data_IF_918397747192
#
_entry.id   IF_918397747192
#
_cell.length_a   1.000
_cell.length_b   1.000
_cell.length_c   1.000
_cell.angle_alpha   90.00
_cell.angle_beta   90.00
_cell.angle_gamma   90.00
#
_symmetry.space_group_name_H-M   'P 1'
#
loop_
_entity.id
_entity.type
_entity.pdbx_description
1 polymer ?
#
# COMPACT_ATOMS: atom_id res chain seq x y z
N UNK A 1 0.38 12.93 -2.96
CA UNK A 1 -1.14 11.92 -2.98
C UNK A 1 -1.00 10.81 -4.19
N UNK A 2 -0.06 10.41 -4.89
CA UNK A 2 0.29 9.47 -5.55
C UNK A 2 0.19 7.95 -5.06
N UNK A 3 0.22 7.72 -3.26
CA UNK A 3 0.20 6.12 -3.17
C UNK A 3 -1.34 5.99 -2.26
N UNK A 4 -1.38 7.27 -2.05
CA UNK A 4 -2.91 7.53 -1.41
C UNK A 4 -4.31 7.26 -2.29
N UNK A 5 -4.05 7.75 -3.49
CA UNK A 5 -4.97 7.49 -4.71
C UNK A 5 -4.59 5.93 -5.01
N UNK A 6 -3.72 5.27 -4.80
CA UNK A 6 -3.35 4.11 -5.38
C UNK A 6 -3.78 3.18 -4.09
N UNK A 7 -3.89 3.58 -3.18
CA UNK A 7 -4.59 2.34 -2.34
C UNK A 7 -5.84 2.66 -2.25
N UNK A 8 -6.61 3.71 -2.71
CA UNK A 8 -8.10 4.02 -2.99
C UNK A 8 -8.57 3.64 -4.07
N UNK A 9 -7.86 2.94 -4.91
CA UNK A 9 -8.08 2.32 -6.18
C UNK A 9 -8.32 0.57 -5.39
N UNK A 10 -7.28 0.04 -4.59
CA UNK A 10 -7.11 -1.25 -3.89
C UNK A 10 -5.89 -2.07 -4.29
N UNK A 11 -4.78 -0.85 -5.46
CA UNK A 11 -3.32 -1.36 -5.91
C UNK A 11 -2.11 -1.42 -4.62
N UNK A 12 -1.54 -2.53 -4.27
CA UNK A 12 -0.52 -2.47 -3.43
C UNK A 12 0.58 -1.59 -4.30
N UNK A 13 1.56 -0.82 -3.60
CA UNK A 13 2.64 0.14 -4.08
C UNK A 13 3.90 -0.80 -4.09
N UNK A 14 5.30 -0.51 -4.97
CA UNK A 14 6.37 -0.60 -4.30
C UNK A 14 6.52 1.13 -4.42
N UNK A 15 7.38 1.52 -2.38
CA UNK A 15 7.32 2.81 -2.43
C UNK A 15 8.98 3.33 -2.36
N UNK A 16 8.92 4.47 -2.36
CA UNK A 16 10.56 4.99 -2.41
C UNK A 16 10.64 5.41 -0.66
N UNK A 17 11.56 4.96 -0.48
CA UNK A 17 12.03 5.23 0.91
C UNK A 17 12.41 6.12 1.38
N UNK A 18 10.78 7.20 2.11
CA UNK A 18 11.27 8.89 2.67
C UNK A 18 10.59 8.46 3.65
N UNK A 19 10.93 9.99 4.79
CA UNK A 19 11.18 9.51 6.31
C UNK A 19 9.04 9.21 6.71
N UNK A 20 8.70 9.51 6.33
CA UNK A 20 7.20 9.31 6.41
C UNK A 20 6.63 7.99 5.92
N UNK A 21 7.03 7.54 4.68
CA UNK A 21 6.66 6.19 3.97
C UNK A 21 5.95 4.73 5.01
N UNK A 22 7.10 5.07 5.72
CA UNK A 22 6.33 4.33 6.59
C UNK A 22 5.21 4.33 7.84
N UNK A 23 4.70 5.60 7.58
CA UNK A 23 3.99 5.80 8.29
C UNK A 23 2.02 5.31 7.40
N UNK A 24 2.30 5.27 6.58
CA UNK A 24 1.50 4.57 4.96
C UNK A 24 1.37 2.98 4.87
N UNK A 25 3.08 3.00 3.82
CA UNK A 25 2.71 1.53 3.78
C UNK A 25 3.80 0.65 5.05
N UNK A 26 3.52 -0.33 4.91
CA UNK A 26 4.01 -1.26 5.55
C UNK A 26 4.28 -2.90 4.55
N UNK A 27 5.32 -2.91 5.15
CA UNK A 27 5.73 -3.89 3.57
C UNK A 27 5.63 -5.44 4.32
N UNK A 28 5.21 -5.94 3.13
CA UNK A 28 4.46 -7.51 3.36
C UNK A 28 3.38 -7.18 4.05
N UNK A 29 2.54 -6.25 4.26
CA UNK A 29 0.94 -6.40 4.35
C UNK A 29 0.24 -5.47 3.43
N UNK A 30 0.72 -3.77 3.06
CA UNK A 30 -0.01 -2.98 1.61
C UNK A 30 0.66 -2.81 0.56
N UNK A 31 2.18 -3.29 0.54
CA UNK A 31 3.24 -3.71 -0.19
C UNK A 31 4.31 -3.65 0.27
N UNK A 32 5.44 -2.79 -0.51
CA UNK A 32 7.21 -2.65 -0.25
C UNK A 32 7.63 -1.26 -0.16
N UNK A 33 8.96 -1.34 0.30
CA UNK A 33 9.67 -0.28 0.17
C UNK A 33 11.38 -0.19 -0.04
N UNK A 34 11.29 0.43 -0.69
CA UNK A 34 12.76 0.97 -1.67
C UNK A 34 13.86 1.23 -1.39
N UNK A 35 15.04 1.66 -1.62
CA UNK A 35 15.55 2.68 -0.99
C UNK A 35 16.94 3.59 -2.47
N UNK A 36 16.92 2.11 -3.36
CA UNK A 36 17.74 2.38 -4.63
C UNK A 36 16.96 1.83 -5.99
N UNK A 37 17.68 1.81 -6.75
CA UNK A 37 16.92 1.26 -7.96
C UNK A 37 17.26 -0.42 -8.04
N UNK A 38 18.61 -1.00 -7.34
CA UNK A 38 18.35 -2.57 -7.50
C UNK A 38 18.00 -3.20 -6.46
N UNK A 39 16.96 -2.38 -5.17
CA UNK A 39 15.89 -3.15 -4.09
C UNK A 39 14.88 -2.76 -5.06
N UNK A 40 14.91 -2.03 -5.84
CA UNK A 40 13.30 -1.50 -6.89
C UNK A 40 12.87 -3.07 -7.62
N UNK A 41 14.26 -3.11 -8.31
CA UNK A 41 14.78 -4.75 -9.72
C UNK A 41 14.53 -5.33 -8.99
N UNK A 42 14.99 -6.09 -7.68
CA UNK A 42 15.03 -7.28 -6.89
C UNK A 42 13.14 -7.34 -6.58
N UNK A 43 12.71 -6.38 -5.59
CA UNK A 43 11.48 -6.44 -5.77
C UNK A 43 10.50 -6.67 -6.79
N UNK A 44 11.19 -6.44 -7.77
CA UNK A 44 10.14 -6.22 -9.12
C UNK A 44 9.98 -7.78 -9.91
N UNK A 45 11.38 -8.36 -9.55
CA UNK A 45 11.41 -9.64 -10.14
C UNK A 45 11.02 -10.95 -8.91
N UNK A 46 10.96 -10.65 -8.25
CA UNK A 46 10.34 -11.56 -6.81
C UNK A 46 8.36 -11.39 -6.90
N UNK A 47 8.20 -10.00 -7.14
CA UNK A 47 6.44 -10.11 -7.49
C UNK A 47 5.95 -10.63 -8.63
N UNK A 48 7.02 -10.39 -10.04
CA UNK A 48 6.66 -11.87 -11.12
C UNK A 48 7.01 -12.53 -10.92
N UNK A 49 7.82 -13.55 -10.04
CA UNK A 49 8.51 -14.19 -10.43
C UNK A 49 7.50 -16.05 -10.84
N UNK A 50 7.45 -16.80 -12.22
CA UNK A 50 6.66 -17.63 -12.26
C UNK A 50 4.96 -17.16 -11.93
N UNK A 51 4.64 -15.57 -12.22
CA UNK A 51 3.71 -14.99 -12.71
C UNK A 51 2.51 -15.57 -13.86
N UNK A 52 1.26 -15.73 -13.67
CA UNK A 52 0.46 -15.67 -12.39
C UNK A 52 0.75 -17.28 -11.87
N UNK A 53 1.18 -17.97 -11.93
CA UNK A 53 1.21 -19.17 -11.79
C UNK A 53 2.05 -19.36 -9.61
N UNK A 54 2.91 -18.71 -9.62
CA UNK A 54 3.18 -18.40 -8.00
C UNK A 54 2.17 -18.47 -7.25
N UNK A 55 2.02 -19.79 -6.37
CA UNK A 55 0.75 -19.21 -5.30
C UNK A 55 1.25 -18.60 -3.87
N UNK A 56 2.13 -18.30 -3.43
CA UNK A 56 3.22 -17.56 -2.41
C UNK A 56 2.42 -16.29 -2.23
N UNK A 57 3.10 -15.85 -4.11
CA UNK A 57 2.93 -14.43 -4.36
C UNK A 57 1.42 -14.12 -4.60
N UNK A 58 0.48 -15.15 -5.00
CA UNK A 58 -1.17 -14.79 -5.35
C UNK A 58 -1.68 -14.90 -3.69
N UNK A 59 -1.59 -15.60 -3.09
CA UNK A 59 -1.35 -15.53 -1.56
C UNK A 59 -1.28 -13.66 -1.11
N UNK A 60 -0.35 -13.62 -1.47
CA UNK A 60 0.50 -12.10 -0.63
C UNK A 60 -0.46 -10.97 -1.49
N UNK A 61 -0.81 -11.14 -2.73
CA UNK A 61 -1.54 -10.48 -3.21
C UNK A 61 -2.85 -9.85 -2.66
N UNK A 62 -3.63 -11.36 -2.69
CA UNK A 62 -4.54 -11.21 -1.91
C UNK A 62 -5.01 -10.24 -0.16
N UNK A 63 -3.75 -10.77 -0.06
CA UNK A 63 -3.60 -10.42 1.60
C UNK A 63 -3.32 -8.87 1.47
N UNK A 64 -2.02 -8.25 0.49
CA UNK A 64 -2.83 -6.95 -0.01
C UNK A 64 -3.85 -6.13 0.06
N UNK A 65 -4.47 -7.13 -0.94
CA UNK A 65 -6.13 -6.17 -1.76
C UNK A 65 -6.64 -6.48 -0.15
N UNK A 66 -6.85 -7.53 0.39
CA UNK A 66 -7.92 -7.54 1.67
C UNK A 66 -7.34 -6.23 2.74
N UNK A 67 -6.49 -6.05 3.15
CA UNK A 67 -5.48 -4.98 3.52
C UNK A 67 -5.96 -3.63 3.01
N UNK A 68 -6.13 -3.51 1.78
CA UNK A 68 -6.07 -2.12 0.94
C UNK A 68 -7.81 -1.45 1.19
N UNK A 69 -8.96 -3.20 1.02
CA UNK A 69 -9.76 -2.76 1.33
C UNK A 69 -10.41 -2.25 2.36
N UNK A 70 -9.96 -2.92 4.06
CA UNK A 70 -10.15 -1.99 5.02
C UNK A 70 -9.82 -0.47 4.56
N UNK A 71 -8.79 -0.16 4.56
CA UNK A 71 -8.30 0.99 3.80
C UNK A 71 -9.24 1.93 3.12
N UNK A 72 -10.07 1.26 2.35
CA UNK A 72 -11.02 2.27 1.86
C UNK A 72 -12.25 2.35 2.25
N UNK A 73 -12.88 1.71 3.27
CA UNK A 73 -13.59 1.91 4.23
C UNK A 73 -14.27 2.96 4.87
N UNK A 74 -13.20 3.52 5.03
CA UNK A 74 -12.97 5.04 6.09
C UNK A 74 -12.47 6.08 4.77
N UNK A 75 -13.43 6.81 4.35
CA UNK A 75 -12.93 7.69 3.30
C UNK A 75 -12.87 8.98 4.02
N UNK A 76 -11.98 10.11 3.24
CA UNK A 76 -11.92 11.54 3.35
C UNK A 76 -13.23 12.09 4.60
N UNK A 77 -13.93 12.46 3.51
CA UNK A 77 -15.24 13.12 4.46
C UNK A 77 -15.55 12.75 6.03
N UNK A 78 -15.68 11.26 5.88
CA UNK A 78 -16.53 10.81 7.15
C UNK A 78 -15.01 10.79 8.25
N UNK A 79 -13.70 10.27 7.62
CA UNK A 79 -12.61 10.63 8.66
C UNK A 79 -12.38 11.86 9.40
N UNK A 80 -12.60 13.06 7.82
CA UNK A 80 -12.86 14.34 9.05
C UNK A 80 -13.97 15.00 9.87
N UNK A 81 -14.55 14.27 9.63
CA UNK A 81 -15.81 14.71 10.49
C UNK A 81 -15.54 14.27 12.02
N UNK A 82 -14.91 12.86 11.79
CA UNK A 82 -15.03 12.28 13.22
C UNK A 82 -13.40 12.80 13.66
N UNK A 83 -12.48 13.21 13.01
CA UNK A 83 -11.14 13.39 14.14
C UNK A 83 -11.02 14.72 14.00
N UNK A 84 -11.03 15.76 12.96
CA UNK A 84 -10.48 17.07 12.79
C UNK A 84 -11.16 18.40 13.06
N UNK A 85 -12.86 18.00 12.31
CA UNK A 85 -13.50 18.84 12.42
C UNK A 85 -14.41 19.48 13.73
N UNK A 86 -13.89 19.05 14.98
CA UNK A 86 -14.65 19.48 16.28
C UNK A 86 -13.64 20.46 16.50
N UNK A 87 -12.46 20.13 15.73
CA UNK A 87 -11.18 21.52 16.61
C UNK A 87 -10.95 22.54 16.09
N UNK A 88 -12.01 22.79 14.98
CA UNK A 88 -11.92 24.04 13.93
C UNK A 88 -12.94 24.65 14.33
N UNK A 89 -14.40 24.19 15.02
CA UNK A 89 -15.63 24.83 15.59
C UNK A 89 -15.02 25.67 16.88
#
# INVERSE_FOLDING_TARGET
MKVVDMFGCGLPVLAHDFRCINELVKPNENGYIFRDSKELAEQLQLWFDNFPNNKDQSRLCETFKKNLQVFQELRWKENWDLVASNTFQ
#
